data_IF_689869608915
#
_entry.id   IF_689869608915
#
_cell.length_a   1.000
_cell.length_b   1.000
_cell.length_c   1.000
_cell.angle_alpha   90.00
_cell.angle_beta   90.00
_cell.angle_gamma   90.00
#
_symmetry.space_group_name_H-M   'P 1'
#
loop_
_entity.id
_entity.type
_entity.pdbx_description
1 polymer ?
#
# COMPACT_ATOMS: atom_id res chain seq x y z
N UNK A 1 19.57 25.41 -10.80
CA UNK A 1 18.21 25.21 -10.86
C UNK A 1 17.90 23.67 -10.48
N UNK A 2 18.34 23.39 -11.80
CA UNK A 2 18.45 21.44 -11.96
C UNK A 2 19.00 20.73 -10.71
N UNK A 3 20.34 21.31 -9.83
CA UNK A 3 20.68 20.79 -8.86
C UNK A 3 19.85 20.50 -7.56
N UNK A 4 18.86 21.41 -7.40
CA UNK A 4 17.65 21.82 -6.40
C UNK A 4 16.66 20.69 -6.53
N UNK A 5 16.16 20.41 -8.29
CA UNK A 5 15.44 20.16 -8.15
C UNK A 5 15.33 18.79 -8.14
N UNK A 6 16.51 17.91 -8.69
CA UNK A 6 17.36 16.52 -8.43
C UNK A 6 17.46 16.49 -7.15
N UNK A 7 17.49 17.31 -6.32
CA UNK A 7 18.27 16.92 -4.87
C UNK A 7 16.67 16.77 -4.08
N UNK A 8 15.59 17.60 -4.16
CA UNK A 8 14.18 17.29 -3.88
C UNK A 8 13.55 16.03 -4.57
N UNK A 9 13.44 15.74 -5.58
CA UNK A 9 13.40 14.21 -6.52
C UNK A 9 13.92 13.01 -5.73
N UNK A 10 14.96 12.66 -5.88
CA UNK A 10 15.83 12.04 -4.54
C UNK A 10 15.69 11.64 -3.51
N UNK A 11 15.75 12.91 -2.53
CA UNK A 11 15.37 13.36 -1.24
C UNK A 11 13.65 12.03 -0.96
N UNK A 12 12.70 13.09 -1.63
CA UNK A 12 11.10 12.21 -2.26
C UNK A 12 11.45 10.92 -2.51
N UNK A 13 12.17 10.49 -3.07
CA UNK A 13 12.33 8.63 -3.33
C UNK A 13 12.83 8.18 -2.46
N UNK A 14 13.56 8.31 -1.43
CA UNK A 14 14.27 7.62 -0.11
C UNK A 14 13.05 8.01 0.62
N UNK A 15 12.14 8.93 0.97
CA UNK A 15 11.25 8.89 2.31
C UNK A 15 10.22 8.03 1.43
N UNK A 16 9.51 7.91 0.40
CA UNK A 16 8.82 6.88 -0.37
C UNK A 16 9.39 5.30 0.06
N UNK A 17 10.88 5.35 -0.23
CA UNK A 17 10.78 4.24 -0.18
C UNK A 17 11.10 3.59 1.37
N UNK A 18 11.15 4.73 2.06
CA UNK A 18 11.34 4.25 3.76
C UNK A 18 9.99 4.45 4.30
N UNK A 19 9.26 4.99 3.72
CA UNK A 19 7.14 4.83 4.15
C UNK A 19 7.44 3.07 3.55
N UNK A 20 6.98 2.78 2.08
CA UNK A 20 6.98 1.80 1.73
C UNK A 20 7.31 0.26 2.48
N UNK A 21 8.84 0.17 3.40
CA UNK A 21 9.52 -0.31 3.85
C UNK A 21 8.94 -0.50 5.35
N UNK A 22 8.53 0.58 5.44
CA UNK A 22 7.74 0.42 7.30
C UNK A 22 6.51 -0.27 7.80
N UNK A 23 5.66 0.59 6.24
CA UNK A 23 4.62 -0.03 6.17
C UNK A 23 4.83 -1.62 6.06
N UNK A 24 5.27 -2.01 5.09
CA UNK A 24 5.73 -3.19 4.44
C UNK A 24 5.93 -4.67 6.25
N UNK A 25 7.10 -3.87 6.84
CA UNK A 25 7.62 -4.03 7.70
C UNK A 25 6.09 -4.11 9.44
N UNK A 26 5.51 -3.68 9.20
CA UNK A 26 4.43 -3.35 10.38
C UNK A 26 3.31 -4.37 9.29
N UNK A 27 3.07 -4.42 8.72
CA UNK A 27 2.52 -5.45 7.67
C UNK A 27 2.90 -6.75 8.25
N UNK A 28 4.10 -7.07 8.16
CA UNK A 28 4.53 -8.48 8.55
C UNK A 28 4.63 -8.55 9.80
N UNK A 29 4.49 -7.91 10.83
CA UNK A 29 4.31 -7.70 12.27
C UNK A 29 3.25 -8.61 12.42
N UNK A 30 2.00 -7.48 11.82
CA UNK A 30 0.58 -8.37 12.10
C UNK A 30 0.37 -9.25 11.30
N UNK A 31 0.79 -9.51 10.10
CA UNK A 31 0.65 -10.83 10.13
C UNK A 31 1.11 -11.82 10.33
N UNK A 32 2.09 -12.36 11.40
CA UNK A 32 2.92 -13.28 11.73
C UNK A 32 3.18 -13.85 10.56
N UNK A 33 4.02 -13.69 9.77
CA UNK A 33 4.58 -14.66 8.49
C UNK A 33 5.77 -13.70 8.32
N UNK A 34 6.99 -14.55 7.11
CA UNK A 34 8.05 -14.17 6.51
C UNK A 34 8.00 -12.73 6.75
N UNK A 35 8.83 -11.79 7.13
CA UNK A 35 8.83 -10.46 7.29
C UNK A 35 9.44 -9.81 6.17
N UNK A 36 10.46 -10.25 5.22
CA UNK A 36 11.40 -10.04 3.56
C UNK A 36 10.14 -10.04 2.74
N UNK A 37 9.48 -10.89 2.77
CA UNK A 37 8.07 -11.00 2.03
C UNK A 37 7.28 -9.79 1.70
N UNK A 38 6.60 -9.17 3.10
CA UNK A 38 5.80 -8.18 3.03
C UNK A 38 6.65 -6.67 3.55
N UNK A 39 7.91 -6.87 3.37
CA UNK A 39 8.93 -5.76 2.85
C UNK A 39 8.53 -5.27 1.76
N UNK A 40 9.54 -6.41 0.87
CA UNK A 40 8.94 -6.18 -0.59
C UNK A 40 7.85 -6.10 -1.39
N UNK A 41 6.68 -6.47 -0.55
CA UNK A 41 5.50 -5.80 -1.13
C UNK A 41 5.03 -5.00 -0.74
N UNK A 42 5.15 -4.84 0.66
CA UNK A 42 4.94 -2.85 0.93
C UNK A 42 5.96 -1.73 0.58
N UNK A 43 7.15 -2.25 -0.17
CA UNK A 43 7.75 -0.78 -1.17
C UNK A 43 7.34 -1.32 -2.39
N UNK A 44 6.82 -2.32 -3.30
CA UNK A 44 6.02 -2.43 -4.29
C UNK A 44 4.60 -1.45 -4.16
N UNK A 45 4.16 -2.00 -3.09
CA UNK A 45 2.66 -1.19 -3.20
C UNK A 45 2.74 0.18 -2.77
N UNK A 46 3.78 0.64 -2.24
CA UNK A 46 4.13 2.17 -1.61
C UNK A 46 4.34 2.72 -3.06
N UNK A 47 5.05 2.02 -3.97
CA UNK A 47 5.59 2.42 -5.42
C UNK A 47 4.50 2.60 -6.21
N UNK A 48 3.86 1.50 -6.36
CA UNK A 48 2.27 1.42 -6.83
C UNK A 48 0.77 2.42 -6.85
N UNK A 49 1.12 2.87 -5.32
CA UNK A 49 0.08 3.66 -4.34
C UNK A 49 -0.53 4.73 -5.43
N UNK A 50 0.54 5.46 -5.73
CA UNK A 50 0.26 7.01 -6.61
C UNK A 50 0.20 6.67 -7.74
N UNK A 51 -0.02 5.50 -8.73
CA UNK A 51 -0.19 5.03 -9.88
C UNK A 51 -1.76 4.94 -9.64
N UNK A 52 -1.68 3.64 -8.93
CA UNK A 52 -3.05 3.84 -8.65
C UNK A 52 -4.06 4.40 -8.41
N UNK A 53 -3.58 5.48 -7.34
CA UNK A 53 -4.73 6.63 -7.12
C UNK A 53 -4.64 7.67 -8.06
N UNK A 54 -3.92 7.84 -8.69
CA UNK A 54 -3.85 8.32 -10.51
C UNK A 54 -4.57 7.64 -10.94
N UNK A 55 -4.91 6.50 -11.18
CA UNK A 55 -5.59 5.92 -12.06
C UNK A 55 -7.06 5.76 -11.61
N UNK A 56 -7.25 5.65 -10.60
CA UNK A 56 -8.69 5.90 -9.76
C UNK A 56 -8.84 7.47 -9.96
N UNK A 57 -8.82 7.83 -10.50
CA UNK A 57 -8.74 9.59 -10.31
C UNK A 57 -8.54 10.50 -8.81
N UNK A 58 -7.84 9.60 -8.27
CA UNK A 58 -8.09 10.32 -6.38
C UNK A 58 -7.57 12.29 -6.75
N UNK A 59 -6.79 12.59 -7.82
CA UNK A 59 -6.24 13.81 -8.09
C UNK A 59 -7.80 14.68 -8.74
N UNK A 60 -8.78 14.32 -9.22
CA UNK A 60 -9.53 14.79 -9.41
C UNK A 60 -10.98 14.61 -8.36
N UNK A 61 -10.40 13.58 -7.82
CA UNK A 61 -11.64 13.51 -6.38
C UNK A 61 -11.08 14.55 -5.31
N UNK A 62 -10.01 14.96 -5.63
CA UNK A 62 -9.66 16.28 -4.46
C UNK A 62 -10.16 17.77 -5.24
N UNK A 63 -10.85 17.66 -6.38
CA UNK A 63 -11.40 18.87 -7.09
C UNK A 63 -13.15 18.81 -6.82
N UNK A 64 -13.64 17.65 -6.41
CA UNK A 64 -15.09 16.83 -6.43
C UNK A 64 -16.14 17.32 -4.96
N UNK A 65 -15.12 17.63 -3.79
CA UNK A 65 -15.13 17.96 -2.66
C UNK A 65 -15.45 16.75 -1.57
N UNK A 66 -15.72 16.93 -0.35
CA UNK A 66 -15.34 16.19 1.07
C UNK A 66 -16.70 14.74 0.96
N UNK A 67 -17.54 14.87 0.03
CA UNK A 67 -18.91 13.50 0.05
C UNK A 67 -17.84 12.27 -0.90
N UNK A 68 -17.42 12.90 -2.08
CA UNK A 68 -17.35 12.39 -2.82
C UNK A 68 -15.65 11.54 -2.43
N UNK A 69 -14.65 12.14 -1.76
CA UNK A 69 -13.84 11.47 -1.00
C UNK A 69 -14.04 10.57 -0.29
N UNK A 70 -14.98 10.87 0.56
CA UNK A 70 -15.77 9.69 1.66
C UNK A 70 -16.08 8.33 0.72
N UNK A 71 -17.44 8.25 -0.17
CA UNK A 71 -17.70 7.43 -0.82
C UNK A 71 -16.17 6.48 -1.81
N UNK A 72 -15.38 7.17 -2.00
CA UNK A 72 -14.07 6.72 -2.85
C UNK A 72 -13.46 5.64 -1.45
N UNK A 73 -13.13 6.49 -0.89
CA UNK A 73 -12.33 5.97 0.87
C UNK A 73 -13.04 5.20 1.47
N UNK A 74 -14.12 4.81 1.41
CA UNK A 74 -14.87 3.48 1.71
C UNK A 74 -14.91 2.56 0.32
N UNK A 75 -14.58 2.78 -0.71
CA UNK A 75 -14.60 1.85 -1.65
C UNK A 75 -13.34 1.02 -1.67
N UNK A 76 -11.97 1.97 -1.44
CA UNK A 76 -10.66 1.65 -1.09
C UNK A 76 -10.50 0.95 -0.46
N UNK A 77 -11.32 0.83 0.86
CA UNK A 77 -11.25 0.38 2.08
C UNK A 77 -11.82 -0.76 2.06
N UNK A 78 -12.99 -0.82 1.49
CA UNK A 78 -13.87 -2.38 1.12
C UNK A 78 -12.33 -2.99 0.33
N UNK A 79 -11.78 -2.34 -1.18
CA UNK A 79 -11.03 -3.61 -1.42
C UNK A 79 -9.81 -4.19 -0.77
N UNK A 80 -8.84 -2.59 -0.18
CA UNK A 80 -7.73 -3.10 0.96
C UNK A 80 -8.67 -4.45 1.60
N UNK A 81 -9.28 -4.43 2.04
CA UNK A 81 -9.62 -5.24 3.55
C UNK A 81 -10.40 -6.75 2.64
N UNK A 82 -10.86 -6.62 1.18
CA UNK A 82 -10.92 -8.18 0.67
C UNK A 82 -9.81 -8.74 -0.08
N UNK A 83 -8.92 -7.77 -0.35
CA UNK A 83 -7.57 -8.34 -0.49
C UNK A 83 -6.99 -8.53 1.04
N UNK A 84 -7.05 -8.20 1.89
CA UNK A 84 -6.10 -9.05 2.91
C UNK A 84 -7.18 -10.00 3.74
N UNK A 85 -8.56 -10.67 3.40
CA UNK A 85 -8.98 -11.73 3.53
C UNK A 85 -8.76 -12.69 2.53
N UNK A 86 -8.62 -12.58 1.38
CA UNK A 86 -8.52 -13.18 0.69
C UNK A 86 -7.11 -13.76 0.68
N UNK A 87 -6.22 -12.92 1.03
CA UNK A 87 -4.91 -13.33 1.22
C UNK A 87 -4.84 -14.64 2.81
N UNK A 88 -5.53 -14.17 3.60
CA UNK A 88 -5.77 -14.64 5.13
C UNK A 88 -6.34 -16.42 4.63
N UNK A 89 -7.33 -15.74 3.48
CA UNK A 89 -8.06 -17.28 3.55
C UNK A 89 -7.72 -18.37 2.92
N UNK A 90 -6.11 -18.60 2.51
CA UNK A 90 -5.01 -19.17 1.58
C UNK A 90 -4.57 -20.65 2.51
N UNK A 91 -4.48 -20.27 3.39
CA UNK A 91 -4.04 -21.09 4.79
C UNK A 91 -5.08 -22.07 5.31
N UNK A 92 -5.31 -23.46 4.60
CA UNK A 92 -6.19 -24.42 4.39
C UNK A 92 -5.19 -25.10 5.44
N UNK A 93 -5.81 -25.21 6.85
CA UNK A 93 -5.17 -26.22 8.05
C UNK A 93 -5.01 -27.79 7.45
N UNK A 94 -3.91 -28.28 7.12
CA UNK A 94 -3.36 -29.71 6.87
C UNK A 94 -3.16 -30.02 8.52
N UNK A 95 -3.99 -30.25 9.18
CA UNK A 95 -3.48 -31.03 10.20
C UNK A 95 -3.77 -32.20 9.70
N UNK A 96 -2.02 -33.30 9.64
CA UNK A 96 -2.39 -34.79 10.16
C UNK A 96 -3.19 -35.63 10.69
N UNK A 97 -4.04 -36.71 10.30
CA UNK A 97 -4.62 -37.67 10.89
C UNK A 97 -3.34 -38.11 12.06
N UNK A 98 -4.05 -38.25 13.24
CA UNK A 98 -3.22 -39.05 14.39
C UNK A 98 -3.00 -40.89 14.01
#
# INVERSE_FOLDING_TARGET
MEDLIQGIGIFMLIVLALIGLVAGWIAGMVAGRDKGLYMIVGVVAALATPFILAALGVTALAAGGVLLVLIVGVIGAVIVLAIVQALKGGRKKNTPPR
#
